data_IF_415697201136
#
_entry.id   IF_415697201136
#
_cell.length_a   1.000
_cell.length_b   1.000
_cell.length_c   1.000
_cell.angle_alpha   90.00
_cell.angle_beta   90.00
_cell.angle_gamma   90.00
#
_symmetry.space_group_name_H-M   'P 1'
#
loop_
_entity.id
_entity.type
_entity.pdbx_description
1 polymer ?
#
# COMPACT_ATOMS: atom_id res chain seq x y z
N UNK A 1 6.02 35.56 7.48
CA UNK A 1 6.30 35.63 6.21
C UNK A 1 7.78 34.64 6.69
N UNK A 2 8.45 35.26 7.56
CA UNK A 2 9.97 34.78 7.67
C UNK A 2 10.00 33.23 8.20
N UNK A 3 8.85 33.08 9.28
CA UNK A 3 8.59 31.88 9.56
C UNK A 3 8.06 30.62 9.22
N UNK A 4 7.37 31.07 7.48
CA UNK A 4 6.95 30.30 6.76
C UNK A 4 7.87 29.41 5.88
N UNK A 5 8.82 30.42 5.56
CA UNK A 5 9.49 30.03 4.98
C UNK A 5 10.58 29.27 5.29
N UNK A 6 11.28 29.28 6.92
CA UNK A 6 11.79 28.12 7.47
C UNK A 6 10.92 26.41 7.14
N UNK A 7 9.91 27.11 7.78
CA UNK A 7 8.79 25.78 7.46
C UNK A 7 9.11 24.88 6.11
N UNK A 8 8.97 25.66 4.93
CA UNK A 8 9.45 25.28 4.05
C UNK A 8 10.50 24.58 3.67
N UNK A 9 11.93 24.90 3.78
CA UNK A 9 13.15 24.62 3.89
C UNK A 9 13.00 23.72 4.61
N UNK A 10 12.79 23.65 6.01
CA UNK A 10 12.85 22.55 6.69
C UNK A 10 12.02 20.90 6.08
N UNK A 11 10.79 21.70 5.71
CA UNK A 11 9.97 20.57 4.85
C UNK A 11 10.64 19.92 3.73
N UNK A 12 11.72 20.32 2.94
CA UNK A 12 12.31 20.48 1.48
C UNK A 12 13.62 19.99 2.03
N UNK A 13 13.97 19.63 3.44
CA UNK A 13 15.21 19.27 3.53
C UNK A 13 15.40 17.69 3.96
N UNK A 14 14.13 17.34 4.25
CA UNK A 14 13.91 15.54 4.77
C UNK A 14 14.36 15.04 3.64
N UNK A 15 14.30 13.33 3.51
CA UNK A 15 15.15 12.33 2.47
C UNK A 15 14.13 12.46 1.78
N UNK A 16 14.29 12.20 0.69
CA UNK A 16 13.42 12.53 -0.46
C UNK A 16 13.15 10.86 -0.93
N UNK A 17 12.12 10.19 -0.20
CA UNK A 17 11.50 9.48 -0.71
C UNK A 17 11.39 9.29 -1.92
N UNK A 18 11.10 8.09 -2.81
CA UNK A 18 10.19 8.26 -4.05
C UNK A 18 9.31 8.55 -3.82
N UNK A 19 8.59 9.47 -5.23
CA UNK A 19 7.14 9.30 -5.97
C UNK A 19 6.96 7.88 -6.26
N UNK A 20 5.75 7.71 -5.99
CA UNK A 20 5.05 6.74 -6.98
C UNK A 20 5.61 6.60 -8.54
N UNK A 21 5.61 7.81 -9.01
CA UNK A 21 6.04 7.83 -10.79
C UNK A 21 7.68 7.17 -10.82
N UNK A 22 8.21 7.27 -9.64
CA UNK A 22 10.03 6.51 -9.95
C UNK A 22 9.92 5.00 -9.52
N UNK A 23 8.74 4.58 -8.98
CA UNK A 23 8.72 2.70 -8.21
C UNK A 23 7.82 2.45 -9.84
N UNK A 24 7.11 3.35 -10.09
CA UNK A 24 6.66 2.83 -11.51
C UNK A 24 7.55 2.49 -12.77
N UNK A 25 8.33 3.75 -13.04
CA UNK A 25 9.89 3.79 -13.89
C UNK A 25 10.26 2.50 -13.61
N UNK A 26 10.81 2.05 -12.45
CA UNK A 26 11.42 1.11 -12.26
C UNK A 26 11.33 -0.44 -12.14
N UNK A 27 9.40 -0.53 -12.67
CA UNK A 27 8.89 -1.27 -12.94
C UNK A 27 8.68 -2.20 -11.45
N UNK A 28 8.18 -1.22 -10.70
CA UNK A 28 7.77 -1.92 -9.01
C UNK A 28 9.24 -3.19 -8.84
N UNK A 29 10.29 -2.82 -9.16
CA UNK A 29 11.11 -4.05 -8.47
C UNK A 29 11.39 -3.90 -7.08
N UNK A 30 11.71 -5.28 -6.51
CA UNK A 30 11.65 -5.93 -5.11
C UNK A 30 12.70 -5.56 -4.75
N UNK A 31 14.38 -5.12 -5.51
CA UNK A 31 15.40 -4.74 -4.54
C UNK A 31 15.33 -2.87 -4.12
N UNK A 32 14.27 -2.39 -4.66
CA UNK A 32 13.72 -0.90 -4.45
C UNK A 32 13.32 -0.95 -3.35
N UNK A 33 13.53 -0.35 -2.33
CA UNK A 33 13.22 0.15 -1.15
C UNK A 33 12.28 1.32 -1.12
N UNK A 34 11.02 1.48 -0.75
CA UNK A 34 10.61 2.75 -0.61
C UNK A 34 9.49 3.01 -0.03
N UNK A 35 8.68 3.97 0.11
CA UNK A 35 7.66 4.08 0.87
C UNK A 35 6.42 3.32 0.14
N UNK A 36 5.67 3.42 -1.50
CA UNK A 36 5.00 2.42 -1.51
C UNK A 36 5.43 0.79 -1.41
N UNK A 37 6.62 0.26 -1.79
CA UNK A 37 7.02 -0.95 -1.19
C UNK A 37 6.43 -1.72 -0.21
N UNK A 38 6.04 -0.60 1.17
CA UNK A 38 5.28 -0.89 2.52
C UNK A 38 3.92 -1.08 2.32
N UNK A 39 3.22 -1.30 1.11
CA UNK A 39 1.81 -1.24 0.62
C UNK A 39 2.08 -2.74 0.02
N UNK A 40 3.03 -3.11 -0.76
CA UNK A 40 3.54 -4.98 -1.05
C UNK A 40 4.30 -5.40 0.42
N UNK A 41 5.17 -4.80 1.06
CA UNK A 41 5.61 -5.62 2.12
C UNK A 41 5.93 -4.58 3.39
N UNK A 42 5.04 -5.17 4.13
CA UNK A 42 5.38 -3.32 5.56
C UNK A 42 6.41 -3.42 6.46
N UNK A 43 7.16 -4.77 6.15
CA UNK A 43 8.87 -4.93 6.62
C UNK A 43 9.75 -3.81 6.28
N UNK A 44 9.23 -3.49 5.05
CA UNK A 44 9.96 -2.00 4.22
C UNK A 44 9.95 -1.12 4.69
N UNK A 45 9.31 -0.63 5.93
CA UNK A 45 9.11 0.26 6.39
C UNK A 45 10.18 0.42 7.56
N UNK A 46 10.53 -0.62 8.04
CA UNK A 46 12.05 -0.84 8.97
C UNK A 46 13.63 -0.46 7.82
N UNK A 47 13.45 -0.23 6.19
CA UNK A 47 14.68 -0.20 5.71
C UNK A 47 14.67 1.20 4.98
N UNK A 48 13.66 1.84 5.03
CA UNK A 48 13.51 3.21 4.77
C UNK A 48 13.95 4.30 5.72
N UNK A 49 14.24 4.21 6.94
CA UNK A 49 14.98 4.69 7.92
C UNK A 49 13.84 5.50 8.69
N UNK A 50 14.15 5.96 9.80
CA UNK A 50 13.22 6.84 10.41
C UNK A 50 12.03 6.96 10.51
N UNK A 51 11.40 7.91 10.93
CA UNK A 51 9.78 8.30 11.15
C UNK A 51 9.41 9.28 9.87
N UNK A 52 8.44 9.20 9.17
CA UNK A 52 8.69 9.73 7.54
C UNK A 52 6.85 9.88 7.42
N UNK A 53 6.53 10.80 6.35
CA UNK A 53 5.38 11.49 6.36
C UNK A 53 5.50 11.24 4.57
N UNK A 54 4.71 10.27 3.98
CA UNK A 54 4.48 10.57 2.77
C UNK A 54 2.87 10.85 2.05
N UNK A 55 3.25 11.62 1.58
CA UNK A 55 1.89 12.11 0.57
C UNK A 55 1.87 12.28 -1.18
N UNK A 56 1.32 11.65 -1.30
CA UNK A 56 1.56 11.73 -2.97
C UNK A 56 -0.06 11.64 -3.76
N UNK A 57 -0.18 12.73 -4.59
CA UNK A 57 -1.33 13.32 -5.19
C UNK A 57 -1.32 12.31 -6.70
N UNK A 58 -2.79 12.40 -7.19
CA UNK A 58 -3.47 11.15 -7.72
C UNK A 58 -4.59 11.98 -9.01
N UNK A 59 -4.64 11.56 -10.11
CA UNK A 59 -5.68 11.96 -10.74
C UNK A 59 -7.02 11.67 -10.16
N UNK A 60 -8.06 12.60 -10.28
CA UNK A 60 -9.02 12.21 -9.76
C UNK A 60 -10.33 11.96 -10.98
N UNK A 61 -10.21 11.25 -12.11
CA UNK A 61 -10.55 10.58 -13.21
C UNK A 61 -9.87 9.37 -12.99
N UNK A 62 -10.35 8.44 -12.37
CA UNK A 62 -9.70 7.26 -12.23
C UNK A 62 -10.05 6.14 -13.44
N UNK A 63 -8.94 6.38 -14.49
CA UNK A 63 -9.58 5.73 -15.86
C UNK A 63 -7.89 4.61 -15.69
N UNK A 64 -6.80 4.93 -14.62
CA UNK A 64 -5.75 3.93 -14.86
C UNK A 64 -5.41 3.28 -13.69
N UNK A 65 -4.69 2.35 -12.90
CA UNK A 65 -4.29 1.95 -12.20
C UNK A 65 -3.26 2.79 -11.10
N UNK A 66 -2.67 2.99 -9.98
CA UNK A 66 -1.94 3.92 -9.43
C UNK A 66 -2.00 5.15 -9.16
N UNK A 67 -3.45 5.57 -9.86
CA UNK A 67 -3.76 7.15 -10.00
C UNK A 67 -3.89 7.98 -8.94
N UNK A 68 -4.38 7.43 -7.62
CA UNK A 68 -5.28 7.93 -6.91
C UNK A 68 -4.49 8.62 -5.99
N UNK A 69 -4.68 9.94 -5.07
CA UNK A 69 -4.13 9.99 -4.18
C UNK A 69 -3.81 9.42 -2.93
N UNK A 70 -3.08 9.64 -2.12
CA UNK A 70 -2.23 8.57 -1.24
C UNK A 70 -1.41 9.37 -0.11
N UNK A 71 -1.42 8.89 1.09
CA UNK A 71 -0.79 9.28 2.64
C UNK A 71 -0.54 7.86 3.47
N UNK A 72 0.79 8.40 3.67
CA UNK A 72 1.32 7.19 4.90
C UNK A 72 1.87 8.32 5.62
N UNK A 73 2.12 8.05 7.11
CA UNK A 73 2.63 8.73 8.00
C UNK A 73 2.92 6.98 8.77
N UNK A 74 4.44 6.95 9.13
CA UNK A 74 5.10 5.83 9.99
C UNK A 74 5.99 6.77 11.33
N UNK A 75 5.98 5.72 12.41
CA UNK A 75 6.20 6.41 13.48
C UNK A 75 6.91 5.21 14.17
N UNK A 76 8.44 5.50 14.74
CA UNK A 76 9.40 4.44 15.80
C UNK A 76 8.86 4.65 17.20
N UNK A 77 8.68 3.93 17.60
CA UNK A 77 8.15 3.29 18.69
C UNK A 77 9.55 2.37 19.26
N UNK A 78 10.38 2.61 19.77
CA UNK A 78 11.58 1.70 20.35
C UNK A 78 12.32 1.16 19.13
N UNK A 79 12.26 -0.36 19.64
CA UNK A 79 12.29 -1.51 18.80
C UNK A 79 11.42 -1.84 17.39
N UNK A 80 10.05 -1.33 17.86
CA UNK A 80 8.33 -1.39 16.87
C UNK A 80 8.35 0.12 15.87
N UNK A 81 7.61 -0.22 15.06
CA UNK A 81 7.18 0.93 14.11
C UNK A 81 5.46 0.76 13.59
N UNK A 82 5.14 1.77 13.78
CA UNK A 82 3.39 1.99 13.52
C UNK A 82 3.54 2.77 12.64
N UNK A 83 2.55 2.18 11.33
CA UNK A 83 2.13 3.22 10.32
C UNK A 83 0.86 3.04 9.98
N UNK A 84 0.26 4.37 9.33
CA UNK A 84 -1.04 5.02 9.35
C UNK A 84 -1.12 5.19 8.04
N UNK A 85 -2.17 4.43 7.02
CA UNK A 85 -1.47 4.82 5.29
C UNK A 85 -3.33 4.80 5.03
N UNK A 86 -4.15 5.93 4.29
CA UNK A 86 -5.23 6.27 3.38
C UNK A 86 -4.63 6.78 1.89
N UNK A 87 -5.66 5.78 0.81
CA UNK A 87 -5.43 6.51 0.16
C UNK A 87 -4.74 4.85 -0.73
N UNK A 88 -4.62 4.24 -1.95
CA UNK A 88 -4.06 3.97 -2.56
C UNK A 88 -4.18 2.47 -3.09
N UNK A 89 -4.14 1.91 -4.68
CA UNK A 89 -4.38 1.07 -4.77
C UNK A 89 -4.16 -0.53 -4.24
N UNK A 90 -5.70 -1.46 -4.17
CA UNK A 90 -5.06 -2.96 -3.18
C UNK A 90 -4.64 -3.73 -4.70
N UNK A 91 -3.50 -4.00 -4.68
CA UNK A 91 -2.89 -4.86 -5.33
C UNK A 91 -3.76 -6.59 -4.89
N UNK A 92 -4.08 -6.70 -3.82
CA UNK A 92 -4.73 -7.68 -3.33
C UNK A 92 -5.84 -7.91 -3.67
N UNK A 93 -7.10 -6.98 -3.60
CA UNK A 93 -7.76 -6.95 -4.10
C UNK A 93 -8.29 -7.14 -5.43
N UNK A 94 -7.22 -6.48 -6.43
CA UNK A 94 -7.44 -6.89 -7.91
C UNK A 94 -6.80 -8.03 -7.73
N UNK A 95 -5.66 -8.90 -6.93
CA UNK A 95 -5.61 -10.01 -7.39
C UNK A 95 -6.98 -11.08 -7.04
N UNK A 96 -7.46 -11.14 -5.84
CA UNK A 96 -8.69 -11.42 -5.71
C UNK A 96 -9.97 -11.60 -6.57
N UNK A 97 -9.64 -10.28 -7.25
CA UNK A 97 -10.89 -10.26 -8.06
C UNK A 97 -10.40 -10.05 -9.61
N UNK A 98 -9.16 -10.28 -9.56
CA UNK A 98 -8.85 -10.88 -11.59
C UNK A 98 -9.66 -12.21 -12.13
N UNK A 99 -10.14 -13.33 -10.76
CA UNK A 99 -10.84 -14.80 -10.72
C UNK A 99 -12.14 -14.45 -11.34
N UNK A 100 -12.75 -13.21 -11.27
CA UNK A 100 -14.29 -12.66 -11.01
C UNK A 100 -14.40 -12.78 -12.44
N UNK A 101 -15.39 -13.86 -12.65
CA UNK A 101 -16.31 -13.44 -14.59
C UNK A 101 -17.26 -11.89 -14.07
N UNK A 102 -16.98 -11.27 -13.49
CA UNK A 102 -18.14 -9.76 -13.50
C UNK A 102 -16.57 -8.71 -14.06
N UNK A 103 -17.04 -8.31 -14.86
CA UNK A 103 -16.52 -6.79 -15.48
C UNK A 103 -17.56 -6.02 -15.43
N UNK A 104 -17.45 -4.74 -15.81
CA UNK A 104 -16.25 -4.24 -15.31
C UNK A 104 -15.96 -3.88 -13.60
N UNK A 105 -14.91 -4.42 -13.02
CA UNK A 105 -14.79 -4.80 -11.80
C UNK A 105 -13.52 -2.76 -11.19
N UNK A 106 -14.13 -1.86 -10.37
CA UNK A 106 -13.49 -0.94 -10.20
C UNK A 106 -12.00 -1.05 -9.13
N UNK A 107 -10.89 -1.11 -10.44
CA UNK A 107 -9.42 -1.26 -9.96
C UNK A 107 -9.17 -0.14 -8.51
N UNK A 108 -9.71 0.73 -8.37
CA UNK A 108 -9.56 1.98 -7.24
C UNK A 108 -9.97 1.73 -5.63
N UNK A 109 -9.53 1.52 -4.92
CA UNK A 109 -10.17 1.59 -3.57
C UNK A 109 -8.95 2.27 -2.94
N UNK A 110 -9.94 3.00 -1.93
CA UNK A 110 -9.15 3.81 -1.27
C UNK A 110 -9.12 3.37 0.36
N UNK A 111 -8.15 2.11 0.47
CA UNK A 111 -8.43 1.78 1.77
C UNK A 111 -7.76 2.68 2.53
N UNK A 112 -8.15 2.51 4.28
CA UNK A 112 -7.33 2.71 5.10
C UNK A 112 -6.33 1.86 5.67
N UNK A 113 -4.89 1.52 6.06
CA UNK A 113 -4.59 0.63 6.48
C UNK A 113 -3.62 1.26 7.83
N UNK A 114 -3.71 -0.10 8.36
CA UNK A 114 -3.12 0.18 10.12
C UNK A 114 -2.01 -0.62 10.14
N UNK A 115 -0.69 -0.43 10.22
CA UNK A 115 0.48 -1.19 9.69
C UNK A 115 1.17 -1.13 11.21
N UNK A 116 1.47 -2.50 12.24
CA UNK A 116 2.30 -2.72 13.03
C UNK A 116 3.60 -3.43 12.79
N UNK A 117 4.97 -3.73 12.92
CA UNK A 117 5.71 -4.17 12.82
C UNK A 117 6.66 -3.91 14.00
N UNK A 118 7.86 -4.98 13.90
CA UNK A 118 9.09 -4.89 14.94
C UNK A 118 9.99 -5.66 14.33
N UNK A 119 11.75 -5.08 14.88
CA UNK A 119 12.64 -5.51 14.52
C UNK A 119 13.12 -6.65 15.74
N UNK A 120 13.44 -7.97 15.21
CA UNK A 120 14.10 -8.98 15.82
C UNK A 120 15.71 -9.25 15.47
N UNK A 121 16.21 -8.79 16.41
CA UNK A 121 18.18 -8.92 15.64
C UNK A 121 18.19 -8.35 14.15
N UNK A 122 18.46 -9.19 12.73
CA UNK A 122 18.52 -8.34 11.67
C UNK A 122 17.58 -8.41 10.81
N UNK A 123 16.14 -9.07 11.23
CA UNK A 123 14.95 -9.41 10.56
C UNK A 123 14.15 -8.43 11.31
N UNK A 124 12.95 -7.62 10.36
CA UNK A 124 12.15 -7.22 10.93
C UNK A 124 11.23 -7.80 9.95
N UNK A 125 9.70 -7.87 10.62
CA UNK A 125 8.47 -8.42 10.99
C UNK A 125 7.61 -7.28 10.83
N UNK A 126 6.54 -7.63 9.95
CA UNK A 126 4.78 -6.58 9.87
C UNK A 126 4.13 -6.83 9.38
N UNK A 127 3.16 -6.33 10.05
CA UNK A 127 1.50 -6.91 9.75
C UNK A 127 0.81 -5.86 9.17
N UNK A 128 -0.05 -5.39 8.42
CA UNK A 128 -0.92 -4.48 8.07
C UNK A 128 -2.74 -4.87 8.38
N UNK A 129 -3.52 -4.27 8.86
CA UNK A 129 -4.86 -4.78 8.72
C UNK A 129 -5.16 -3.80 7.62
N UNK A 130 -5.85 -4.29 6.71
CA UNK A 130 -6.08 -3.21 5.25
C UNK A 130 -8.04 -3.36 5.67
N UNK A 131 -8.68 -2.32 5.46
CA UNK A 131 -9.83 -2.09 5.16
C UNK A 131 -10.18 -0.94 4.42
N UNK A 132 -10.67 -1.22 3.09
CA UNK A 132 -11.51 -0.61 2.74
C UNK A 132 -12.92 0.03 1.99
N UNK A 133 -13.38 0.74 1.72
CA UNK A 133 -15.22 0.93 1.57
C UNK A 133 -15.10 2.26 0.16
N UNK A 134 -15.73 1.78 -0.66
CA UNK A 134 -15.94 2.35 -1.63
C UNK A 134 -17.50 2.55 -1.91
N UNK A 135 -18.22 3.71 -2.30
CA UNK A 135 -19.69 4.06 -3.10
C UNK A 135 -19.32 5.19 -4.19
N UNK A 136 -19.97 4.88 -4.90
CA UNK A 136 -19.82 5.71 -6.50
C UNK A 136 -21.18 6.60 -5.57
N UNK A 137 -20.64 8.24 -5.65
CA UNK A 137 -21.96 8.97 -5.79
C UNK A 137 -22.70 9.65 -6.47
N UNK A 138 -21.81 8.84 -8.21
CA UNK A 138 -22.25 9.47 -9.08
C UNK A 138 -22.66 8.34 -10.54
N UNK A 139 -24.05 8.56 -11.24
CA UNK A 139 -23.70 7.36 -12.47
C UNK A 139 -24.71 6.02 -12.02
N UNK A 140 -23.87 5.03 -11.51
CA UNK A 140 -23.97 3.73 -10.98
C UNK A 140 -24.13 3.70 -9.73
N UNK A 141 -24.74 3.35 -9.12
CA UNK A 141 -24.29 2.71 -7.72
C UNK A 141 -23.64 0.98 -7.33
N UNK A 142 -22.50 1.55 -7.66
CA UNK A 142 -21.29 0.76 -7.66
C UNK A 142 -20.82 0.85 -5.96
N UNK A 143 -20.96 -0.07 -5.33
CA UNK A 143 -20.34 -0.31 -3.99
C UNK A 143 -19.38 -1.29 -3.70
N UNK A 144 -18.22 -0.91 -2.79
CA UNK A 144 -16.92 -2.10 -2.43
C UNK A 144 -16.69 -2.12 -1.32
N UNK A 145 -16.38 -3.13 -0.83
CA UNK A 145 -15.79 -3.43 0.55
C UNK A 145 -15.43 -3.58 0.53
N UNK A 146 -13.55 -4.35 1.63
CA UNK A 146 -12.76 -5.28 1.47
C UNK A 146 -12.01 -5.14 2.90
N UNK A 147 -11.90 -6.44 2.89
CA UNK A 147 -11.23 -6.40 4.73
C UNK A 147 -10.05 -7.36 4.31
N UNK A 148 -8.65 -7.58 5.08
CA UNK A 148 -7.83 -8.26 4.83
C UNK A 148 -6.35 -7.76 5.58
N UNK A 149 -5.74 -8.79 6.33
CA UNK A 149 -4.57 -8.70 6.56
C UNK A 149 -3.51 -8.55 5.57
N UNK A 150 -2.38 -8.36 5.76
CA UNK A 150 -0.67 -8.31 5.40
C UNK A 150 0.47 -8.55 6.17
N UNK A 151 1.12 -9.27 6.12
CA UNK A 151 2.44 -9.94 6.74
C UNK A 151 3.50 -9.77 5.73
N UNK A 152 4.62 -9.29 6.62
CA UNK A 152 5.92 -9.20 5.91
C UNK A 152 7.13 -9.34 6.35
N UNK A 153 8.26 -10.14 6.09
CA UNK A 153 9.55 -10.22 6.69
C UNK A 153 10.71 -9.54 5.67
N UNK A 154 11.54 -9.34 6.03
CA UNK A 154 13.17 -8.72 5.44
C UNK A 154 13.93 -8.83 6.10
N UNK A 155 14.79 -9.23 5.47
CA UNK A 155 16.49 -9.68 6.21
C UNK A 155 16.94 -9.44 5.57
N UNK A 156 17.89 -8.28 5.56
CA UNK A 156 19.06 -7.82 4.29
C UNK A 156 18.01 -7.70 3.06
N UNK A 157 19.42 -8.98 2.13
CA UNK A 157 18.87 -9.41 0.81
C UNK A 157 17.61 -10.01 0.55
N UNK A 158 17.01 -10.55 1.67
CA UNK A 158 15.57 -11.45 1.83
C UNK A 158 14.26 -10.58 1.71
N UNK A 159 13.45 -11.46 1.06
CA UNK A 159 12.29 -10.40 1.76
C UNK A 159 11.09 -11.66 1.56
N UNK A 160 9.95 -11.91 2.18
CA UNK A 160 8.68 -12.74 1.91
C UNK A 160 7.53 -11.52 2.28
N UNK A 161 6.27 -12.08 1.46
CA UNK A 161 5.06 -10.98 1.69
C UNK A 161 4.14 -11.74 1.68
N UNK A 162 3.20 -11.75 2.44
CA UNK A 162 1.92 -12.87 2.54
C UNK A 162 0.56 -11.74 2.67
N UNK A 163 -0.27 -12.33 1.58
CA UNK A 163 -1.55 -11.24 1.84
C UNK A 163 -2.77 -12.08 1.98
N UNK A 164 -3.86 -12.08 2.85
CA UNK A 164 -4.80 -12.36 2.85
C UNK A 164 -6.15 -11.91 3.10
N UNK A 165 -7.14 -12.00 1.77
CA UNK A 165 -8.10 -11.11 1.97
C UNK A 165 -9.23 -12.29 2.54
N UNK A 166 -10.12 -11.70 3.92
CA UNK A 166 -11.04 -12.03 4.69
C UNK A 166 -12.18 -12.02 4.16
N UNK A 167 -12.84 -10.72 3.33
CA UNK A 167 -14.00 -9.98 2.98
C UNK A 167 -13.82 -9.80 1.76
N UNK A 168 -14.19 -9.81 0.59
CA UNK A 168 -14.58 -8.80 -0.82
C UNK A 168 -16.10 -8.69 -1.09
N UNK A 169 -16.79 -7.27 -0.79
CA UNK A 169 -17.80 -7.35 -1.85
C UNK A 169 -17.88 -6.43 -2.61
N UNK A 170 -18.54 -6.77 -4.10
CA UNK A 170 -18.27 -5.83 -5.02
C UNK A 170 -20.07 -5.57 -5.02
N UNK A 171 -20.65 -4.84 -5.95
CA UNK A 171 -21.73 -4.50 -5.91
C UNK A 171 -21.97 -3.25 -6.97
N UNK A 172 -23.14 -4.12 -8.51
CA UNK A 172 -22.60 -2.91 -9.43
C UNK A 172 -24.22 -3.24 -9.93
N UNK A 173 -25.39 -2.19 -9.92
CA UNK A 173 -26.86 -2.34 -10.14
C UNK A 173 -26.96 -2.80 -11.53
N UNK A 174 -26.19 -2.62 -12.54
CA UNK A 174 -25.71 -3.33 -13.97
C UNK A 174 -25.11 -4.91 -14.11
N UNK A 175 -23.74 -4.98 -13.56
CA UNK A 175 -23.58 -6.14 -13.32
C UNK A 175 -23.71 -7.13 -12.05
N UNK A 176 -24.44 -6.64 -11.35
CA UNK A 176 -24.78 -7.61 -10.13
C UNK A 176 -23.84 -7.43 -8.99
N UNK A 177 -23.95 -8.90 -8.11
CA UNK A 177 -23.55 -9.11 -6.70
C UNK A 177 -22.69 -10.04 -6.57
N UNK A 178 -20.86 -9.72 -6.29
CA UNK A 178 -20.03 -10.63 -5.95
C UNK A 178 -19.74 -10.70 -4.46
N UNK A 179 -19.57 -11.87 -4.09
CA UNK A 179 -19.28 -11.74 -2.44
C UNK A 179 -17.65 -12.75 -2.69
N UNK A 180 -16.59 -12.55 -2.28
CA UNK A 180 -15.55 -13.24 -2.32
C UNK A 180 -15.29 -13.75 -0.59
N UNK A 181 -15.35 -14.85 -0.18
CA UNK A 181 -15.00 -14.98 1.39
C UNK A 181 -13.23 -15.43 1.89
N UNK A 182 -12.52 -15.56 0.87
CA UNK A 182 -10.82 -15.94 0.95
C UNK A 182 -10.30 -15.71 -0.67
N UNK A 183 -8.13 -14.93 -0.43
CA UNK A 183 -7.97 -14.92 -1.12
C UNK A 183 -6.36 -14.77 -0.71
N UNK A 184 -5.97 -15.37 -1.29
CA UNK A 184 -4.05 -15.65 -0.83
C UNK A 184 -3.44 -14.92 -2.09
N UNK A 185 -2.50 -13.90 -1.72
CA UNK A 185 -0.92 -13.61 -2.52
C UNK A 185 -0.21 -13.84 -1.99
N UNK A 186 0.95 -14.25 -2.23
CA UNK A 186 2.14 -14.01 -1.34
C UNK A 186 3.13 -13.92 -2.22
N UNK A 187 4.77 -13.35 -1.89
CA UNK A 187 5.62 -13.27 -3.04
C UNK A 187 6.97 -13.84 -1.63
N UNK A 188 8.23 -14.10 -2.55
CA UNK A 188 9.37 -14.37 -1.94
C UNK A 188 10.63 -13.52 -2.69
N UNK A 189 11.46 -12.89 -2.24
CA UNK A 189 12.46 -12.48 -3.00
C UNK A 189 13.67 -12.57 -2.97
N UNK A 190 14.77 -12.93 -3.39
CA UNK A 190 16.49 -12.52 -3.03
C UNK A 190 16.94 -12.04 -3.57
N UNK A 191 18.23 -11.19 -3.63
CA UNK A 191 19.01 -10.42 -4.45
C UNK A 191 20.73 -10.80 -3.80
N UNK A 192 21.38 -10.94 -4.81
CA UNK A 192 22.61 -11.47 -5.35
C UNK A 192 23.41 -9.92 -5.00
N UNK A 193 24.20 -9.55 -4.13
CA UNK A 193 24.97 -8.06 -4.61
C UNK A 193 26.51 -8.94 -5.30
N UNK A 194 26.45 -8.55 -6.76
CA UNK A 194 27.65 -8.89 -7.40
C UNK A 194 28.60 -7.76 -6.90
N UNK A 195 29.44 -8.04 -6.14
CA UNK A 195 30.88 -7.10 -5.79
C UNK A 195 31.34 -6.77 -7.31
#
# INVERSE_FOLDING_TARGET
MKKLLVIAVALASVNASATRARLNSLNNSRHVIDTQSVYRNPADMFYIGGDYVNLESGNTNAAGQNDGAEGMVTRTMGASKMGLSLGHDSTLSLGLRGASTIAPIVLQQNPVELTYGMKAGDAAFAGTLVYSNYASKTGTNEKENSLGIRTGMRMGAMDADLAIGLGNTYQNDTAGKFKGTLGVVGGFGMWFDTL
#
